data_IF_474693577758
#
_entry.id   IF_474693577758
#
_cell.length_a   1.000
_cell.length_b   1.000
_cell.length_c   1.000
_cell.angle_alpha   90.00
_cell.angle_beta   90.00
_cell.angle_gamma   90.00
#
_symmetry.space_group_name_H-M   'P 1'
#
loop_
_entity.id
_entity.type
_entity.pdbx_description
1 polymer ?
#
# COMPACT_ATOMS: atom_id res chain seq x y z
N UNK A 1 4.93 -11.39 -13.89
CA UNK A 1 3.92 -12.09 -14.38
C UNK A 1 3.34 -11.61 -15.62
N UNK A 2 3.35 -10.27 -16.02
CA UNK A 2 2.50 -9.35 -17.22
C UNK A 2 3.94 -9.37 -18.23
N UNK A 3 4.87 -8.74 -17.05
CA UNK A 3 6.34 -8.50 -18.52
C UNK A 3 7.06 -9.89 -19.41
N UNK A 4 6.32 -11.13 -19.59
CA UNK A 4 6.19 -12.40 -19.81
C UNK A 4 5.09 -12.81 -20.80
N UNK A 5 4.58 -11.53 -21.62
CA UNK A 5 3.32 -12.03 -21.99
C UNK A 5 2.04 -12.96 -21.98
N UNK A 6 1.90 -13.03 -20.45
CA UNK A 6 0.58 -13.42 -19.94
C UNK A 6 -0.48 -12.17 -19.79
N UNK A 7 -1.66 -12.41 -20.14
CA UNK A 7 -2.48 -11.10 -20.33
C UNK A 7 -3.18 -10.82 -19.24
N UNK A 8 -2.45 -12.38 -17.67
CA UNK A 8 -3.83 -12.38 -16.85
C UNK A 8 -2.76 -11.93 -15.36
N UNK A 9 -3.68 -10.60 -14.86
CA UNK A 9 -2.86 -9.92 -13.74
C UNK A 9 -3.25 -10.76 -12.48
N UNK A 10 -2.11 -11.03 -11.64
CA UNK A 10 -2.54 -11.27 -10.07
C UNK A 10 -2.56 -10.84 -8.95
N UNK A 11 -3.08 -10.66 -8.09
CA UNK A 11 -3.74 -10.27 -7.06
C UNK A 11 -3.26 -11.20 -5.48
N UNK A 12 -2.30 -10.82 -5.04
CA UNK A 12 -1.61 -11.46 -3.97
C UNK A 12 -0.64 -12.80 -4.67
N UNK A 13 -0.34 -14.17 -4.15
CA UNK A 13 -0.50 -14.49 -2.92
C UNK A 13 -0.78 -13.98 -1.37
N UNK A 14 -1.26 -14.49 -0.30
CA UNK A 14 -1.32 -14.34 0.60
C UNK A 14 -1.96 -12.62 0.97
N UNK A 15 -2.82 -12.45 0.79
CA UNK A 15 -3.48 -11.08 0.44
C UNK A 15 -5.22 -10.79 0.71
N UNK A 16 -5.95 -9.91 1.20
CA UNK A 16 -7.05 -10.03 1.14
C UNK A 16 -8.29 -9.77 0.34
N UNK A 17 -6.74 -9.50 -0.75
CA UNK A 17 -7.83 -9.72 -2.33
C UNK A 17 -7.65 -7.72 -2.52
N UNK A 18 -9.36 -7.59 -3.29
CA UNK A 18 -9.78 -6.41 -3.54
C UNK A 18 -10.92 -5.66 -3.39
N UNK A 19 -11.52 -4.70 -3.53
CA UNK A 19 -12.23 -4.08 -2.98
C UNK A 19 -12.39 -2.55 -3.62
N UNK A 20 -14.04 -2.38 -4.25
CA UNK A 20 -14.51 -1.19 -5.15
C UNK A 20 -15.29 -0.93 -4.06
N UNK A 21 -15.67 -0.13 -2.69
CA UNK A 21 -16.64 0.08 -2.22
C UNK A 21 -17.96 0.48 -3.03
N UNK A 22 -19.32 -0.45 -2.52
CA UNK A 22 -20.33 -0.45 -2.91
C UNK A 22 -20.32 -1.13 -4.47
N UNK A 23 -19.41 -1.54 -4.77
CA UNK A 23 -19.45 -2.16 -6.42
C UNK A 23 -18.95 -3.95 -6.35
N UNK A 24 -18.16 -3.67 -5.86
CA UNK A 24 -17.78 -5.39 -6.20
C UNK A 24 -16.48 -5.60 -5.00
N UNK A 25 -16.30 -7.10 -4.10
CA UNK A 25 -15.51 -7.50 -3.46
C UNK A 25 -14.89 -8.75 -4.26
N UNK A 26 -13.36 -9.01 -4.65
CA UNK A 26 -12.88 -10.19 -4.89
C UNK A 26 -12.09 -10.48 -3.49
N UNK A 27 -12.19 -11.01 -2.32
CA UNK A 27 -11.57 -10.83 -1.60
C UNK A 27 -12.60 -11.60 -0.37
N UNK A 28 -11.65 -11.01 1.25
CA UNK A 28 -12.27 -10.87 2.34
C UNK A 28 -12.51 -9.99 3.10
N UNK A 29 -12.00 -8.41 2.12
CA UNK A 29 -12.23 -7.64 2.57
C UNK A 29 -13.38 -7.15 3.12
N UNK A 30 -13.58 -6.54 4.45
CA UNK A 30 -15.10 -6.69 5.12
C UNK A 30 -16.05 -5.28 3.90
N UNK A 31 -17.34 -5.57 3.49
CA UNK A 31 -17.67 -4.50 2.48
C UNK A 31 -17.99 -2.79 3.38
N UNK A 32 -18.23 -3.52 4.64
CA UNK A 32 -19.25 -2.44 5.77
C UNK A 32 -17.92 -1.66 6.09
N UNK A 33 -17.06 -1.62 6.05
CA UNK A 33 -16.35 -0.84 6.94
C UNK A 33 -16.29 0.64 6.40
N UNK A 34 -16.32 0.98 5.17
CA UNK A 34 -15.92 2.18 4.47
C UNK A 34 -17.22 2.04 3.11
N UNK A 35 -17.49 3.15 2.53
CA UNK A 35 -17.98 4.02 1.70
C UNK A 35 -17.50 4.38 0.49
N UNK A 36 -17.97 4.26 -0.96
CA UNK A 36 -17.45 4.83 -1.76
C UNK A 36 -16.63 6.43 -1.36
N UNK A 37 -15.34 6.40 -1.91
CA UNK A 37 -14.86 7.95 -1.81
C UNK A 37 -13.63 8.25 -2.86
N UNK A 38 -12.89 8.98 -2.53
CA UNK A 38 -11.40 9.15 -3.71
C UNK A 38 -10.50 8.99 -3.53
N UNK A 39 -10.31 7.86 -2.40
CA UNK A 39 -9.13 7.84 -2.14
C UNK A 39 -8.51 5.97 -2.46
N UNK A 40 -7.16 5.84 -3.51
CA UNK A 40 -6.61 4.34 -3.71
C UNK A 40 -5.89 4.12 -2.77
N UNK A 41 -5.92 3.05 -2.41
CA UNK A 41 -5.65 2.46 -0.97
C UNK A 41 -4.55 0.88 -1.42
N UNK A 42 -3.20 0.79 -1.67
CA UNK A 42 -2.33 -0.41 -1.95
C UNK A 42 -1.95 -0.68 -0.39
N UNK A 43 -1.48 -1.89 -0.18
CA UNK A 43 -1.29 -2.51 0.92
C UNK A 43 -0.57 -4.29 0.98
N UNK A 44 0.42 -4.23 1.76
CA UNK A 44 0.60 -5.58 2.16
C UNK A 44 0.08 -6.78 2.80
N UNK A 45 -0.38 -5.67 3.49
CA UNK A 45 -1.17 -6.20 4.91
C UNK A 45 -2.66 -6.86 5.13
N UNK A 46 -3.20 -7.33 5.13
CA UNK A 46 -4.87 -7.35 5.08
C UNK A 46 -5.68 -6.48 6.46
N UNK A 47 -5.32 -6.91 7.09
CA UNK A 47 -5.47 -5.85 8.49
C UNK A 47 -5.22 -4.50 8.93
N UNK A 48 -4.02 -4.35 8.41
CA UNK A 48 -3.55 -2.89 7.92
C UNK A 48 -4.81 -2.24 6.77
N UNK A 49 -5.12 -3.07 5.57
CA UNK A 49 -5.86 -2.36 4.75
C UNK A 49 -7.36 -1.91 5.82
N UNK A 50 -7.85 -2.80 6.46
CA UNK A 50 -9.32 -2.82 7.22
C UNK A 50 -8.94 -1.79 8.18
N UNK A 51 -8.27 -1.67 8.91
CA UNK A 51 -7.82 -0.54 9.84
C UNK A 51 -7.31 0.94 8.90
N UNK A 52 -7.15 1.18 8.09
CA UNK A 52 -6.72 1.89 6.94
C UNK A 52 -8.11 2.55 6.27
N UNK A 53 -8.87 1.73 5.98
CA UNK A 53 -10.09 1.85 5.83
C UNK A 53 -11.39 2.65 6.77
N UNK A 54 -11.31 2.12 7.92
CA UNK A 54 -11.67 2.16 8.74
C UNK A 54 -11.55 3.90 9.33
N UNK A 55 -10.16 4.11 9.14
CA UNK A 55 -9.78 5.19 9.56
C UNK A 55 -9.61 6.50 9.16
N UNK A 56 -10.31 6.20 7.61
CA UNK A 56 -10.54 6.97 6.25
C UNK A 56 -11.88 6.81 6.12
N UNK A 57 -13.04 6.36 6.85
CA UNK A 57 -14.33 6.18 6.64
C UNK A 57 -15.15 7.45 6.30
N UNK A 58 -14.73 8.44 6.84
CA UNK A 58 -15.35 9.38 6.85
C UNK A 58 -15.44 10.35 4.87
N UNK A 59 -14.12 9.89 4.76
CA UNK A 59 -13.70 10.47 3.18
C UNK A 59 -14.09 9.21 1.95
N UNK A 60 -13.66 7.87 2.34
CA UNK A 60 -14.02 7.01 1.49
C UNK A 60 -12.86 6.19 0.62
N UNK A 61 -13.02 5.47 -0.05
CA UNK A 61 -12.32 5.01 -0.74
C UNK A 61 -12.72 4.79 -2.44
N UNK A 62 -11.78 4.76 -3.54
CA UNK A 62 -12.27 4.18 -4.81
C UNK A 62 -12.22 2.67 -5.10
N UNK A 63 -10.95 2.73 -4.92
CA UNK A 63 -10.33 0.83 -4.98
C UNK A 63 -9.48 0.54 -3.54
N UNK A 64 -9.61 -0.30 -2.97
CA UNK A 64 -8.69 -0.64 -1.54
C UNK A 64 -7.74 -2.52 -2.57
N UNK A 65 -6.86 -2.71 -2.30
CA UNK A 65 -5.70 -3.72 -3.21
C UNK A 65 -5.10 -4.25 -1.81
N UNK A 66 -5.05 -5.07 -1.29
CA UNK A 66 -4.26 -5.90 -0.64
C UNK A 66 -3.45 -6.98 -1.71
N UNK A 67 -1.80 -6.31 -2.20
CA UNK A 67 -0.92 -7.08 -2.89
C UNK A 67 -0.67 -8.17 -2.42
N UNK A 68 -0.37 -8.18 -1.06
CA UNK A 68 -0.28 -9.62 -0.34
C UNK A 68 1.34 -9.64 0.61
N UNK A 69 1.65 -10.11 1.52
CA UNK A 69 2.89 -10.24 2.53
C UNK A 69 3.99 -11.42 1.95
N UNK A 70 4.16 -11.84 0.39
CA UNK A 70 4.61 -13.38 0.31
C UNK A 70 5.85 -12.22 -0.22
N UNK A 71 6.93 -12.50 -0.58
CA UNK A 71 8.16 -12.30 -1.17
C UNK A 71 8.29 -12.34 -2.56
N UNK A 72 6.62 -13.10 -3.29
CA UNK A 72 7.09 -13.05 -4.85
C UNK A 72 5.47 -12.79 -4.50
N UNK A 73 4.63 -11.70 -5.71
CA UNK A 73 3.48 -11.64 -5.91
C UNK A 73 3.34 -11.34 -7.38
N UNK A 74 2.10 -11.19 -7.34
CA UNK A 74 1.37 -10.53 -8.71
C UNK A 74 1.33 -9.19 -8.88
N UNK A 75 0.57 -8.76 -8.68
CA UNK A 75 0.43 -7.17 -8.82
C UNK A 75 1.66 -6.32 -7.70
N UNK A 76 2.25 -5.32 -8.27
CA UNK A 76 2.98 -4.67 -6.86
C UNK A 76 2.61 -3.23 -6.69
N UNK A 77 3.26 -2.80 -5.61
CA UNK A 77 3.31 -1.36 -5.26
C UNK A 77 3.20 -0.50 -6.61
N UNK A 78 3.90 -0.80 -7.31
CA UNK A 78 4.01 0.29 -8.42
C UNK A 78 2.91 0.43 -9.51
N UNK A 79 2.80 -1.37 -9.64
CA UNK A 79 1.45 -1.72 -10.36
C UNK A 79 0.32 -0.70 -9.92
N UNK A 80 -0.05 -1.19 -8.71
CA UNK A 80 -1.47 -0.47 -8.03
C UNK A 80 -1.38 1.16 -8.46
N UNK A 81 -0.01 1.88 -8.04
CA UNK A 81 0.27 3.17 -8.53
C UNK A 81 -0.02 4.02 -9.20
N UNK A 82 0.41 2.99 -10.27
CA UNK A 82 0.20 3.42 -12.00
C UNK A 82 -1.29 3.04 -12.32
N UNK A 83 -2.04 2.28 -11.54
CA UNK A 83 -3.67 2.25 -11.95
C UNK A 83 -4.45 3.38 -10.83
N UNK A 84 -3.93 3.91 -9.93
CA UNK A 84 -4.33 4.60 -9.47
C UNK A 84 -4.01 6.28 -9.83
N UNK A 85 -3.04 6.62 -10.40
CA UNK A 85 -2.70 7.50 -11.18
C UNK A 85 -3.80 8.17 -12.42
N UNK A 86 -3.86 6.66 -13.00
CA UNK A 86 -4.54 6.45 -14.85
C UNK A 86 -5.93 6.50 -14.17
N UNK A 87 -6.06 6.26 -12.74
CA UNK A 87 -8.57 6.40 -12.72
C UNK A 87 -8.63 8.01 -11.90
N UNK A 88 -9.65 8.37 -12.80
CA UNK A 88 -10.29 9.29 -12.71
C UNK A 88 -11.17 9.72 -11.32
N UNK A 89 -11.22 8.37 -10.57
CA UNK A 89 -12.08 8.55 -9.53
C UNK A 89 -11.16 8.19 -8.19
N UNK A 90 -9.70 8.77 -8.41
CA UNK A 90 -8.66 8.30 -7.05
C UNK A 90 -7.84 9.77 -7.24
N UNK A 91 -8.06 10.70 -6.25
CA UNK A 91 -7.65 12.00 -6.12
C UNK A 91 -6.04 11.66 -5.22
N UNK A 92 -6.10 11.06 -4.22
CA UNK A 92 -5.08 11.11 -3.27
C UNK A 92 -4.85 9.21 -3.06
N UNK A 93 -3.62 9.09 -2.96
CA UNK A 93 -3.28 7.78 -3.11
C UNK A 93 -2.78 7.50 -1.76
N UNK A 94 -2.94 6.29 -1.02
CA UNK A 94 -2.74 6.16 0.48
C UNK A 94 -1.70 4.47 -0.01
N UNK A 95 -0.59 4.42 0.59
CA UNK A 95 0.23 3.43 0.56
C UNK A 95 0.79 2.78 1.71
N UNK A 96 0.50 1.83 1.86
CA UNK A 96 1.32 0.55 3.13
C UNK A 96 2.19 -0.58 2.87
N UNK A 97 2.97 -0.40 2.80
CA UNK A 97 4.09 -1.27 3.41
C UNK A 97 5.09 -1.96 4.40
N UNK A 98 5.61 -2.83 4.27
CA UNK A 98 6.21 -3.42 5.21
C UNK A 98 7.95 -4.11 5.05
N UNK A 99 8.40 -3.86 6.53
CA UNK A 99 9.76 -4.23 6.39
C UNK A 99 10.33 -5.49 5.54
N UNK A 100 11.59 -5.70 4.73
CA UNK A 100 11.74 -6.73 4.28
C UNK A 100 11.57 -6.33 2.96
N UNK A 101 12.65 -6.50 2.16
CA UNK A 101 12.60 -6.56 0.28
C UNK A 101 12.95 -5.11 0.60
N UNK A 102 13.02 -4.33 -1.02
CA UNK A 102 13.43 -3.11 -1.52
C UNK A 102 12.28 -2.23 -2.16
N UNK A 103 10.63 -3.20 -2.11
CA UNK A 103 9.53 -2.66 -2.63
C UNK A 103 9.12 -1.68 -2.85
N UNK A 104 9.29 -0.70 -1.43
CA UNK A 104 8.93 0.80 -0.89
C UNK A 104 9.98 1.39 -1.90
N UNK A 105 10.98 1.12 -1.56
CA UNK A 105 12.23 2.17 -1.90
C UNK A 105 11.98 2.17 -3.58
N UNK A 106 11.86 0.91 -4.22
CA UNK A 106 11.34 1.32 -6.02
C UNK A 106 9.79 1.84 -6.24
N UNK A 107 9.01 1.51 -5.28
CA UNK A 107 7.58 2.69 -5.13
C UNK A 107 8.31 4.38 -5.52
N UNK A 108 9.19 4.23 -4.38
CA UNK A 108 9.59 6.08 -4.39
C UNK A 108 10.60 6.44 -5.49
N UNK A 109 11.39 5.59 -6.20
CA UNK A 109 11.50 5.95 -7.28
C UNK A 109 10.57 6.33 -8.25
N UNK A 110 9.70 5.27 -8.41
CA UNK A 110 8.22 5.40 -9.24
C UNK A 110 7.41 6.46 -9.50
N UNK A 111 6.84 6.92 -7.90
CA UNK A 111 6.46 8.10 -7.39
C UNK A 111 7.11 8.88 -7.72
N UNK A 112 7.94 9.82 -7.80
CA UNK A 112 9.21 10.56 -8.40
C UNK A 112 9.14 10.77 -9.98
N UNK A 113 8.81 9.98 -10.70
CA UNK A 113 9.00 10.10 -12.01
C UNK A 113 7.20 10.16 -12.81
N UNK A 114 6.65 9.53 -11.90
CA UNK A 114 5.40 8.76 -13.00
C UNK A 114 4.16 9.16 -12.16
N UNK A 115 4.22 9.79 -11.03
CA UNK A 115 2.86 9.64 -10.01
C UNK A 115 3.12 11.36 -9.68
N UNK A 116 1.46 11.77 -9.93
CA UNK A 116 0.90 13.00 -10.18
C UNK A 116 0.10 13.51 -8.60
N UNK A 117 -0.10 12.55 -8.28
CA UNK A 117 -1.41 12.61 -7.74
C UNK A 117 -0.66 12.44 -6.21
N UNK A 118 -1.39 13.66 -4.99
CA UNK A 118 -0.65 12.95 -4.03
C UNK A 118 -0.29 11.63 -3.03
N UNK A 119 0.50 11.42 -2.77
CA UNK A 119 0.31 10.12 -1.87
C UNK A 119 0.48 10.08 -0.59
N UNK A 120 0.77 9.83 0.32
CA UNK A 120 0.38 9.37 2.03
C UNK A 120 1.19 8.02 2.19
N UNK A 121 1.80 7.39 2.56
CA UNK A 121 2.75 5.93 3.46
C UNK A 121 2.86 6.02 4.76
N UNK A 122 2.58 4.28 5.05
CA UNK A 122 3.02 3.83 6.06
C UNK A 122 3.79 2.98 5.75
N UNK A 123 4.20 2.44 7.09
CA UNK A 123 5.57 0.80 6.83
C UNK A 123 5.32 0.58 8.12
N UNK A 124 4.98 -0.49 7.84
CA UNK A 124 4.97 -1.25 9.21
C UNK A 124 6.35 -2.17 9.60
N UNK A 125 6.71 -2.37 10.79
CA UNK A 125 7.61 -2.72 11.51
C UNK A 125 8.58 -1.63 12.08
N UNK A 126 8.27 -0.53 12.26
CA UNK A 126 9.42 0.68 12.93
C UNK A 126 9.91 -0.02 14.08
N UNK A 127 9.84 -0.80 15.28
CA UNK A 127 9.96 -1.40 15.96
C UNK A 127 10.47 -3.03 16.17
N UNK A 128 10.93 -3.46 14.38
CA UNK A 128 11.21 -4.85 14.57
C UNK A 128 12.47 -4.76 14.78
N UNK A 129 12.74 -6.09 15.60
CA UNK A 129 14.44 -6.77 15.76
C UNK A 129 14.72 -6.97 14.64
N UNK A 130 16.65 -6.88 14.32
CA UNK A 130 17.15 -7.10 13.25
C UNK A 130 17.05 -8.51 12.96
N UNK A 131 16.86 -9.33 11.99
CA UNK A 131 16.73 -10.75 11.42
C UNK A 131 15.66 -11.46 11.86
N UNK A 132 14.96 -10.76 12.47
CA UNK A 132 13.71 -11.59 12.74
C UNK A 132 12.63 -11.58 11.62
N UNK A 133 11.54 -12.83 11.52
CA UNK A 133 10.93 -12.87 10.39
C UNK A 133 9.65 -12.12 11.70
N UNK A 134 8.98 -11.27 10.50
CA UNK A 134 7.30 -10.54 11.21
C UNK A 134 6.60 -10.79 10.92
N UNK A 135 5.63 -12.22 11.32
CA UNK A 135 4.41 -12.75 10.56
C UNK A 135 4.44 -13.24 9.62
N UNK A 136 4.33 -12.24 8.32
CA UNK A 136 4.56 -12.84 6.95
C UNK A 136 6.19 -13.09 6.28
N UNK A 137 5.91 -13.51 5.14
CA UNK A 137 6.91 -14.58 4.67
C UNK A 137 8.27 -13.56 4.13
N UNK A 138 7.52 -11.96 3.59
CA UNK A 138 8.17 -11.32 3.23
C UNK A 138 9.11 -10.30 4.05
N UNK A 139 8.46 -10.39 5.37
CA UNK A 139 8.83 -9.60 6.69
C UNK A 139 10.47 -9.87 6.92
N UNK A 140 11.46 -9.67 6.38
CA UNK A 140 12.58 -10.23 6.83
C UNK A 140 13.75 -9.14 6.56
N UNK A 141 14.17 -8.29 7.81
CA UNK A 141 15.24 -7.21 7.77
C UNK A 141 16.47 -8.15 6.79
N UNK A 142 17.47 -8.05 6.46
CA UNK A 142 18.33 -8.19 6.16
C UNK A 142 20.03 -7.31 6.19
N UNK A 143 20.52 -6.89 7.24
CA UNK A 143 21.47 -6.15 7.30
C UNK A 143 20.65 -4.88 7.62
N UNK A 144 21.24 -3.44 6.96
CA UNK A 144 20.98 -2.58 6.76
C UNK A 144 19.68 -2.05 5.82
N UNK A 145 19.15 -2.88 5.18
CA UNK A 145 17.94 -2.96 3.75
C UNK A 145 17.26 -3.06 4.05
N UNK A 146 16.27 -2.69 3.71
CA UNK A 146 14.79 -2.97 4.00
C UNK A 146 14.21 -2.93 5.43
N UNK A 147 14.87 -1.99 6.12
CA UNK A 147 14.47 -1.71 7.42
C UNK A 147 13.25 0.08 7.22
N UNK A 148 12.38 -0.50 7.99
CA UNK A 148 11.05 0.27 7.86
C UNK A 148 11.93 1.79 7.91
N UNK A 149 13.20 2.14 8.35
CA UNK A 149 13.32 3.47 9.04
C UNK A 149 14.22 4.30 6.84
N UNK A 150 15.04 3.47 6.54
CA UNK A 150 15.18 3.03 5.25
C UNK A 150 14.19 3.03 4.05
N UNK A 151 13.18 2.82 3.97
CA UNK A 151 11.76 2.58 3.21
C UNK A 151 11.17 3.93 3.20
N UNK A 152 10.91 4.79 4.58
CA UNK A 152 10.40 5.93 4.91
C UNK A 152 10.96 6.81 4.60
N UNK A 153 12.73 7.05 4.48
CA UNK A 153 13.55 8.16 3.99
C UNK A 153 13.52 7.91 2.90
N UNK A 154 13.50 6.67 2.15
CA UNK A 154 13.46 6.44 0.45
C UNK A 154 12.11 7.57 0.17
N UNK A 155 10.58 7.01 0.37
CA UNK A 155 9.62 7.93 0.59
C UNK A 155 9.12 9.34 0.72
N UNK A 156 9.53 9.51 1.56
CA UNK A 156 9.93 11.08 1.77
C UNK A 156 10.98 11.44 1.13
N UNK A 157 12.00 10.94 0.83
CA UNK A 157 12.85 11.98 -0.41
C UNK A 157 11.84 11.52 -1.74
N UNK A 158 10.83 11.15 -2.30
CA UNK A 158 10.00 11.17 -3.19
C UNK A 158 8.48 12.26 -3.28
N UNK A 159 8.38 12.85 -2.32
CA UNK A 159 7.99 13.69 -1.62
C UNK A 159 6.24 12.74 -0.83
N UNK A 160 6.46 11.85 -0.27
CA UNK A 160 5.19 11.26 0.05
C UNK A 160 5.57 11.49 1.72
N UNK A 161 4.51 12.08 2.21
CA UNK A 161 4.66 12.14 3.77
C UNK A 161 4.29 10.96 4.86
N UNK A 162 5.01 10.08 5.23
CA UNK A 162 5.44 9.05 5.90
C UNK A 162 5.08 9.06 7.35
N UNK A 163 3.55 8.31 7.52
CA UNK A 163 3.30 8.41 9.73
C UNK A 163 3.93 7.56 10.01
N UNK A 164 4.30 7.74 11.23
CA UNK A 164 5.04 6.62 12.01
C UNK A 164 3.80 5.51 12.91
N UNK A 165 2.38 5.83 12.48
CA UNK A 165 1.17 4.76 12.85
C UNK A 165 0.14 4.75 11.97
N UNK A 166 -0.74 3.94 11.62
CA UNK A 166 -2.09 3.92 11.09
C UNK A 166 -2.68 5.40 11.00
N UNK A 167 -2.69 5.37 12.22
CA UNK A 167 -3.68 6.64 12.55
C UNK A 167 -3.02 8.25 12.45
N UNK A 168 -2.20 8.28 11.97
CA UNK A 168 -1.25 9.07 12.08
C UNK A 168 -1.40 9.38 10.49
N UNK A 169 -0.80 8.51 9.80
CA UNK A 169 -0.76 8.23 8.58
C UNK A 169 -2.36 8.46 7.94
N UNK A 170 -3.39 8.31 8.58
CA UNK A 170 -4.68 9.13 8.15
C UNK A 170 -5.10 10.02 8.37
N UNK A 171 -4.38 10.91 9.59
CA UNK A 171 -4.44 12.09 9.79
C UNK A 171 -3.70 13.06 8.39
N UNK A 172 -2.29 12.15 7.94
CA UNK A 172 -1.89 13.34 6.66
C UNK A 172 -2.60 12.91 5.88
N UNK A 173 -3.34 11.44 5.39
CA UNK A 173 -4.16 11.77 4.11
C UNK A 173 -5.46 12.51 4.27
N UNK A 174 -5.78 12.69 5.49
CA UNK A 174 -7.11 14.00 5.67
C UNK A 174 -6.62 15.23 5.33
N UNK A 175 -5.57 15.92 5.21
CA UNK A 175 -4.93 17.14 5.30
C UNK A 175 -4.36 17.48 3.82
N UNK A 176 -5.03 16.39 3.22
CA UNK A 176 -5.29 16.28 1.48
C UNK A 176 -6.65 17.24 0.57
N UNK A 177 -8.01 16.80 1.72
CA UNK A 177 -9.08 17.28 1.65
C UNK A 177 -9.53 18.61 2.25
#
# INVERSE_FOLDING_TARGET
AVAKGNVTRIIGPNCPGLITPGQSNAGIIPADITKPGRIGLVSKSGTLTYQMMYELRDIGFSTCVGIGGDPIIGTTHIDALAAFEADPDTDAIVMIGEIGGDAEERAAEFIKANVTKPVVGYVAGFTAPEGKTMGHAGAIVSGSSGTAAAKKEALEAAGVKVGKTPSETAKLARELF
#
